data_IF_267625648813
#
_entry.id   IF_267625648813
#
_cell.length_a   1.000
_cell.length_b   1.000
_cell.length_c   1.000
_cell.angle_alpha   90.00
_cell.angle_beta   90.00
_cell.angle_gamma   90.00
#
_symmetry.space_group_name_H-M   'P 1'
#
loop_
_entity.id
_entity.type
_entity.pdbx_description
1 polymer ?
#
# COMPACT_ATOMS: atom_id res chain seq x y z
N UNK A 1 0.13 -23.56 -9.55
CA UNK A 1 0.12 -22.16 -8.11
C UNK A 1 1.72 -21.69 -8.49
N UNK A 2 2.16 -20.53 -7.98
CA UNK A 2 3.32 -20.54 -8.86
C UNK A 2 3.70 -19.00 -7.38
N UNK A 3 4.95 -19.48 -6.80
CA UNK A 3 5.95 -18.34 -6.69
C UNK A 3 6.83 -17.63 -7.70
N UNK A 4 6.19 -16.47 -7.97
CA UNK A 4 7.55 -15.04 -8.04
C UNK A 4 8.54 -14.96 -7.36
N UNK A 5 9.50 -14.85 -8.12
CA UNK A 5 10.61 -14.01 -7.55
C UNK A 5 11.27 -13.27 -8.95
N UNK A 6 11.52 -11.75 -8.24
CA UNK A 6 12.23 -10.52 -8.62
C UNK A 6 13.36 -10.57 -8.22
N UNK A 7 15.13 -11.31 -8.56
CA UNK A 7 15.77 -10.74 -8.38
C UNK A 7 16.87 -10.13 -9.03
N UNK A 8 17.60 -8.44 -8.49
CA UNK A 8 18.36 -8.02 -8.95
C UNK A 8 18.03 -6.99 -10.26
N UNK A 9 16.95 -6.74 -10.17
CA UNK A 9 16.12 -6.25 -11.63
C UNK A 9 15.91 -4.88 -11.64
N UNK A 10 17.17 -4.50 -12.65
CA UNK A 10 17.40 -3.08 -13.09
C UNK A 10 16.72 -2.98 -14.14
N UNK A 11 15.88 -1.57 -14.46
CA UNK A 11 15.76 -1.32 -16.11
C UNK A 11 15.60 0.31 -16.21
N UNK A 12 16.40 0.65 -17.12
CA UNK A 12 16.29 1.45 -17.55
C UNK A 12 16.12 1.94 -19.51
N UNK A 13 14.80 2.96 -19.09
CA UNK A 13 14.42 3.10 -20.70
C UNK A 13 15.28 4.27 -21.44
N UNK A 14 15.44 4.66 -22.59
CA UNK A 14 16.25 4.72 -23.52
C UNK A 14 17.83 4.79 -23.49
N UNK A 15 18.32 3.96 -22.24
CA UNK A 15 19.51 3.81 -22.05
C UNK A 15 20.41 4.53 -23.20
N UNK A 16 21.57 5.26 -22.34
CA UNK A 16 22.29 6.04 -23.68
C UNK A 16 22.46 7.17 -24.35
N UNK A 17 21.22 7.54 -24.03
CA UNK A 17 20.66 8.39 -24.72
C UNK A 17 20.28 9.88 -23.43
N UNK A 18 20.46 10.99 -24.42
CA UNK A 18 20.00 11.91 -23.24
C UNK A 18 18.49 12.06 -22.60
N UNK A 19 18.13 11.70 -22.81
CA UNK A 19 16.57 11.01 -22.31
C UNK A 19 16.65 9.55 -21.73
N UNK A 20 17.78 9.21 -21.38
CA UNK A 20 17.75 8.17 -19.81
C UNK A 20 17.09 8.40 -18.82
N UNK A 21 16.16 7.53 -18.19
CA UNK A 21 15.40 7.11 -17.38
C UNK A 21 15.75 6.13 -16.82
N UNK A 22 16.13 6.12 -15.31
CA UNK A 22 16.31 4.72 -14.39
C UNK A 22 14.73 4.53 -13.69
N UNK A 23 13.93 3.65 -14.45
CA UNK A 23 12.56 3.52 -14.20
C UNK A 23 12.53 2.14 -13.18
N UNK A 24 13.53 1.33 -12.51
CA UNK A 24 13.74 0.30 -11.57
C UNK A 24 14.98 -0.01 -11.49
N UNK A 25 15.62 0.17 -10.47
CA UNK A 25 16.74 0.38 -9.81
C UNK A 25 16.94 -0.63 -8.10
N UNK A 26 17.87 -1.69 -8.81
CA UNK A 26 17.79 -2.74 -7.86
C UNK A 26 16.58 -3.38 -6.94
N UNK A 27 15.46 -4.04 -7.62
CA UNK A 27 14.39 -4.38 -6.93
C UNK A 27 14.75 -6.26 -7.06
N UNK A 28 14.25 -6.83 -6.01
CA UNK A 28 14.08 -7.97 -5.09
C UNK A 28 12.88 -7.84 -4.64
N UNK A 29 12.23 -9.27 -4.87
CA UNK A 29 10.66 -9.14 -4.35
C UNK A 29 10.21 -10.67 -4.53
N UNK A 30 9.90 -10.98 -3.60
CA UNK A 30 8.98 -12.94 -3.57
C UNK A 30 8.03 -12.97 -3.42
N UNK A 31 6.79 -12.94 -4.33
CA UNK A 31 6.07 -13.05 -4.07
C UNK A 31 5.38 -14.67 -3.96
N UNK A 32 4.99 -14.54 -2.49
CA UNK A 32 4.99 -16.36 -2.47
C UNK A 32 3.68 -16.76 -2.97
N UNK A 33 3.87 -18.39 -3.05
CA UNK A 33 2.48 -18.88 -3.73
C UNK A 33 1.73 -18.84 -3.01
N UNK A 34 -0.05 -18.87 -4.10
CA UNK A 34 -1.13 -18.59 -3.15
C UNK A 34 -1.78 -17.51 -2.31
N UNK A 35 -0.58 -16.51 -2.43
CA UNK A 35 -0.83 -15.26 -1.36
C UNK A 35 -1.42 -14.07 -2.57
N UNK A 36 -1.86 -13.22 -1.94
CA UNK A 36 -2.14 -11.44 -1.87
C UNK A 36 -1.14 -10.65 -1.50
N UNK A 37 -0.76 -10.03 -2.65
CA UNK A 37 0.21 -9.13 -2.29
C UNK A 37 -0.39 -7.82 -3.05
N UNK A 38 0.20 -6.56 -2.53
CA UNK A 38 -0.17 -5.32 -3.67
C UNK A 38 1.55 -4.31 -3.74
N UNK A 39 1.54 -3.89 -4.77
CA UNK A 39 2.60 -2.89 -5.01
C UNK A 39 2.29 -1.42 -5.12
N UNK A 40 2.54 -0.99 -3.98
CA UNK A 40 2.02 0.32 -3.80
C UNK A 40 2.94 1.67 -3.79
N UNK A 41 2.72 2.71 -3.80
CA UNK A 41 3.50 4.16 -4.16
C UNK A 41 3.12 4.66 -4.94
N UNK A 42 3.94 6.00 -5.53
CA UNK A 42 3.88 7.15 -5.34
C UNK A 42 3.33 7.18 -6.93
N UNK A 43 2.70 7.94 -7.75
CA UNK A 43 2.94 8.50 -9.41
C UNK A 43 4.00 7.97 -10.06
N UNK A 44 4.90 7.82 -10.69
CA UNK A 44 6.12 7.25 -11.54
C UNK A 44 7.08 6.40 -10.73
N UNK A 45 6.91 6.03 -9.46
CA UNK A 45 8.00 5.20 -9.34
C UNK A 45 8.23 4.17 -9.45
N UNK A 46 7.81 3.60 -10.65
CA UNK A 46 7.81 2.31 -11.14
C UNK A 46 6.77 0.96 -11.63
N UNK A 47 6.37 1.19 -10.75
CA UNK A 47 4.97 0.16 -10.63
C UNK A 47 4.54 -0.73 -11.63
N UNK A 48 3.90 0.00 -12.92
CA UNK A 48 4.10 -0.24 -14.13
C UNK A 48 5.41 -1.04 -14.71
N UNK A 49 5.99 -0.36 -14.63
CA UNK A 49 7.47 -0.96 -15.28
C UNK A 49 7.61 -2.36 -14.27
N UNK A 50 7.41 -2.17 -13.04
CA UNK A 50 7.44 -3.95 -12.49
C UNK A 50 6.68 -4.88 -13.41
N UNK A 51 5.42 -4.43 -12.96
CA UNK A 51 4.21 -5.07 -13.71
C UNK A 51 4.56 -5.80 -14.96
N UNK A 52 5.13 -4.73 -15.80
CA UNK A 52 5.46 -5.16 -17.08
C UNK A 52 6.27 -6.20 -17.18
N UNK A 53 7.53 -6.02 -16.62
CA UNK A 53 8.74 -6.76 -16.68
C UNK A 53 8.01 -8.14 -15.90
N UNK A 54 7.37 -8.64 -14.95
CA UNK A 54 6.73 -9.61 -14.25
C UNK A 54 5.69 -10.39 -15.57
N UNK A 55 5.18 -9.92 -16.27
CA UNK A 55 4.21 -10.51 -16.83
C UNK A 55 5.05 -10.68 -18.55
N UNK A 56 6.29 -9.76 -18.60
CA UNK A 56 6.88 -10.59 -19.77
C UNK A 56 6.80 -9.73 -20.98
N UNK A 57 5.76 -8.42 -20.71
CA UNK A 57 5.43 -7.05 -21.36
C UNK A 57 6.78 -6.77 -22.13
N UNK A 58 7.70 -6.50 -20.97
CA UNK A 58 8.62 -5.77 -20.65
C UNK A 58 9.77 -6.46 -20.44
N UNK A 59 11.20 -6.33 -21.12
CA UNK A 59 12.26 -6.87 -20.88
C UNK A 59 13.31 -6.15 -19.90
N UNK A 60 13.73 -6.83 -18.64
CA UNK A 60 14.35 -5.69 -17.54
C UNK A 60 16.03 -5.57 -18.63
N UNK A 61 16.41 -4.29 -18.23
CA UNK A 61 18.06 -4.20 -18.86
C UNK A 61 19.11 -4.38 -17.81
N UNK A 62 18.74 -5.11 -16.55
CA UNK A 62 19.46 -6.69 -15.83
C UNK A 62 18.60 -7.28 -14.85
N UNK A 63 19.32 -8.37 -14.12
CA UNK A 63 18.58 -8.85 -13.50
C UNK A 63 17.06 -10.15 -13.94
N UNK A 64 17.03 -11.04 -13.14
CA UNK A 64 16.08 -11.96 -13.57
C UNK A 64 14.28 -11.80 -12.79
N UNK A 65 13.75 -12.39 -13.79
CA UNK A 65 12.21 -12.78 -13.04
C UNK A 65 12.26 -14.41 -13.28
N UNK A 66 11.80 -15.15 -12.34
CA UNK A 66 11.86 -16.56 -12.12
C UNK A 66 10.02 -16.81 -11.38
N UNK A 67 9.41 -17.70 -11.91
CA UNK A 67 8.23 -18.85 -11.73
C UNK A 67 8.74 -19.76 -11.22
N UNK A 68 8.38 -20.27 -9.75
CA UNK A 68 8.65 -21.43 -9.35
C UNK A 68 10.15 -22.08 -9.46
N UNK A 69 11.17 -20.90 -9.10
CA UNK A 69 12.37 -21.35 -9.46
C UNK A 69 12.61 -21.48 -11.47
N UNK A 70 12.14 -21.42 -11.95
CA UNK A 70 12.74 -21.23 -13.46
C UNK A 70 12.42 -20.20 -14.02
N UNK A 71 13.74 -19.69 -14.75
CA UNK A 71 14.28 -18.58 -15.25
C UNK A 71 13.33 -18.03 -16.45
N UNK A 72 12.38 -16.93 -16.40
CA UNK A 72 11.26 -16.87 -17.51
C UNK A 72 11.65 -15.23 -18.08
N UNK A 73 13.03 -14.75 -18.18
CA UNK A 73 12.87 -13.42 -18.13
C UNK A 73 12.94 -13.09 -19.55
N UNK A 74 13.14 -13.98 -20.25
CA UNK A 74 13.32 -14.14 -22.06
C UNK A 74 11.94 -14.75 -22.67
N UNK A 75 11.14 -15.12 -21.79
CA UNK A 75 9.91 -15.48 -22.16
C UNK A 75 8.96 -14.74 -22.65
N UNK A 76 8.36 -15.05 -23.54
CA UNK A 76 7.14 -13.81 -24.17
C UNK A 76 5.90 -13.98 -22.91
N UNK A 77 4.85 -12.73 -22.84
CA UNK A 77 4.15 -13.34 -21.90
C UNK A 77 2.72 -14.71 -22.01
N UNK A 78 2.97 -15.03 -23.16
CA UNK A 78 2.29 -16.15 -23.66
C UNK A 78 2.77 -17.41 -23.08
N UNK A 79 3.87 -17.56 -22.68
CA UNK A 79 5.23 -18.53 -22.21
C UNK A 79 5.04 -18.62 -20.50
N UNK A 80 4.46 -17.88 -19.89
CA UNK A 80 4.63 -17.20 -18.91
C UNK A 80 3.37 -17.92 -17.99
N UNK A 81 2.01 -18.25 -17.84
CA UNK A 81 1.02 -18.40 -17.61
C UNK A 81 0.41 -17.52 -16.64
N UNK A 82 0.75 -15.95 -17.13
CA UNK A 82 0.32 -14.85 -16.28
C UNK A 82 -0.83 -14.57 -16.76
N UNK A 83 -1.59 -14.72 -15.98
CA UNK A 83 -3.34 -13.84 -16.30
C UNK A 83 -2.87 -11.99 -15.91
N UNK A 84 -3.30 -10.87 -16.96
CA UNK A 84 -2.96 -9.22 -16.30
C UNK A 84 -4.56 -9.15 -16.68
N UNK A 85 -5.07 -8.29 -15.57
CA UNK A 85 -6.64 -7.60 -15.92
C UNK A 85 -5.20 -6.31 -15.99
N UNK A 86 -5.89 -5.27 -16.92
CA UNK A 86 -5.37 -3.41 -17.00
C UNK A 86 -6.37 -2.61 -16.88
N UNK A 87 -5.83 -1.71 -16.27
CA UNK A 87 -6.68 -0.40 -16.07
C UNK A 87 -7.92 -0.10 -16.43
N UNK A 88 -7.76 -0.68 -18.05
CA UNK A 88 -9.17 -0.33 -18.80
C UNK A 88 -9.63 -2.05 -19.12
N UNK A 89 -10.58 -1.93 -18.88
CA UNK A 89 -11.61 -3.59 -19.38
C UNK A 89 -11.19 -3.85 -20.34
N UNK A 90 -10.02 -4.79 -20.75
CA UNK A 90 -10.43 -5.55 -22.42
C UNK A 90 -11.32 -6.37 -21.98
N UNK A 91 -12.33 -6.18 -23.12
CA UNK A 91 -13.49 -7.38 -23.24
C UNK A 91 -13.66 -7.32 -24.97
N UNK A 92 -14.21 -8.72 -25.10
CA UNK A 92 -14.88 -9.31 -26.56
C UNK A 92 -16.23 -9.12 -26.60
N UNK A 93 -16.90 -7.89 -27.03
CA UNK A 93 -17.78 -7.38 -28.16
C UNK A 93 -18.81 -8.02 -28.87
N UNK A 94 -18.04 -8.88 -29.37
CA UNK A 94 -18.60 -10.16 -30.25
C UNK A 94 -18.92 -11.18 -29.75
N UNK A 95 -18.86 -11.28 -27.89
CA UNK A 95 -19.33 -12.27 -27.20
C UNK A 95 -20.22 -11.65 -26.09
N UNK A 96 -21.06 -12.86 -25.67
CA UNK A 96 -21.54 -12.82 -24.20
C UNK A 96 -21.23 -12.30 -22.95
N UNK A 97 -21.28 -12.65 -21.73
CA UNK A 97 -20.73 -12.37 -20.57
C UNK A 97 -20.22 -13.67 -20.32
N UNK A 98 -21.26 -14.51 -20.37
CA UNK A 98 -20.86 -16.53 -20.37
C UNK A 98 -19.80 -16.60 -21.28
N UNK A 99 -19.56 -16.13 -22.70
CA UNK A 99 -18.37 -16.06 -23.82
C UNK A 99 -17.27 -15.81 -23.52
N UNK A 100 -16.82 -14.83 -22.86
CA UNK A 100 -15.70 -13.69 -22.31
C UNK A 100 -15.42 -14.40 -21.44
N UNK A 101 -16.05 -15.41 -20.34
CA UNK A 101 -15.18 -16.11 -18.62
C UNK A 101 -15.01 -17.17 -19.95
N UNK A 102 -15.86 -17.76 -20.75
CA UNK A 102 -15.27 -19.19 -21.50
C UNK A 102 -13.94 -19.34 -21.99
N UNK A 103 -14.16 -17.90 -22.95
CA UNK A 103 -13.09 -17.83 -23.86
C UNK A 103 -11.54 -18.63 -23.56
N UNK A 104 -10.81 -18.38 -22.34
CA UNK A 104 -9.64 -18.54 -22.03
C UNK A 104 -9.87 -19.85 -21.81
N UNK A 105 -10.64 -20.32 -20.94
CA UNK A 105 -10.82 -21.45 -20.66
C UNK A 105 -10.90 -23.02 -21.69
N UNK A 106 -11.67 -22.39 -23.18
CA UNK A 106 -11.74 -23.01 -24.30
C UNK A 106 -10.51 -23.01 -25.20
N UNK A 107 -9.63 -21.89 -25.10
CA UNK A 107 -8.37 -21.70 -25.69
C UNK A 107 -7.36 -22.76 -24.77
N UNK A 108 -7.28 -23.11 -23.53
CA UNK A 108 -7.21 -23.71 -23.01
C UNK A 108 -7.09 -25.55 -23.23
N UNK A 109 -8.23 -25.80 -23.94
CA UNK A 109 -8.61 -26.94 -23.98
C UNK A 109 -9.36 -27.88 -23.19
N UNK A 110 -10.34 -26.40 -21.90
CA UNK A 110 -10.63 -27.18 -20.91
C UNK A 110 -12.24 -28.14 -21.72
N UNK A 111 -12.26 -29.09 -20.79
CA UNK A 111 -13.98 -29.76 -21.61
C UNK A 111 -14.99 -28.54 -20.80
N UNK A 112 -16.32 -28.74 -21.62
CA UNK A 112 -17.10 -27.93 -21.79
C UNK A 112 -17.89 -27.93 -20.34
N UNK A 113 -17.74 -29.39 -19.93
CA UNK A 113 -18.68 -29.61 -18.84
C UNK A 113 -17.94 -28.73 -17.29
N UNK A 114 -16.85 -28.90 -17.50
CA UNK A 114 -15.65 -28.29 -16.36
C UNK A 114 -15.54 -26.57 -16.50
N UNK A 115 -15.80 -26.15 -17.72
CA UNK A 115 -16.05 -24.44 -18.06
C UNK A 115 -17.10 -24.11 -17.71
N UNK A 116 -18.62 -25.10 -17.55
CA UNK A 116 -19.83 -24.40 -16.62
C UNK A 116 -19.35 -24.27 -15.80
N UNK A 117 -19.17 -25.02 -14.68
CA UNK A 117 -18.85 -25.53 -13.19
C UNK A 117 -18.10 -24.05 -12.77
N UNK A 118 -17.57 -23.88 -13.31
CA UNK A 118 -15.70 -22.70 -13.34
C UNK A 118 -16.81 -21.55 -13.60
N UNK A 119 -17.60 -21.29 -14.75
CA UNK A 119 -18.24 -19.95 -15.17
C UNK A 119 -18.98 -19.65 -13.75
N UNK A 120 -19.73 -20.51 -13.15
CA UNK A 120 -21.12 -20.77 -12.17
C UNK A 120 -20.36 -20.17 -10.77
N UNK A 121 -19.56 -20.88 -10.60
CA UNK A 121 -18.28 -20.26 -9.72
C UNK A 121 -17.94 -18.84 -9.85
N UNK A 122 -17.61 -18.37 -10.44
CA UNK A 122 -16.70 -17.33 -10.65
C UNK A 122 -17.89 -16.19 -10.61
N UNK A 123 -18.95 -16.47 -11.75
CA UNK A 123 -20.62 -15.95 -11.32
C UNK A 123 -21.46 -15.79 -10.00
N UNK A 124 -21.03 -16.98 -9.24
CA UNK A 124 -21.77 -16.52 -7.79
C UNK A 124 -20.50 -15.56 -6.96
N UNK A 125 -19.68 -15.96 -7.34
CA UNK A 125 -18.89 -14.83 -6.64
C UNK A 125 -18.70 -13.64 -6.74
N UNK A 126 -18.24 -13.10 -8.28
CA UNK A 126 -18.65 -12.44 -8.73
C UNK A 126 -20.09 -11.45 -8.81
N UNK A 127 -21.24 -11.86 -8.37
CA UNK A 127 -22.46 -11.59 -9.11
C UNK A 127 -23.10 -11.14 -10.16
N UNK A 128 -22.58 -12.10 -11.21
CA UNK A 128 -22.36 -11.67 -12.83
C UNK A 128 -23.86 -12.97 -13.16
N UNK A 129 -24.35 -13.49 -12.46
CA UNK A 129 -25.07 -14.43 -13.02
C UNK A 129 -26.76 -13.75 -13.94
N UNK A 130 -27.04 -12.71 -13.48
CA UNK A 130 -28.23 -12.19 -14.08
C UNK A 130 -27.65 -11.51 -15.18
N UNK A 131 -26.50 -11.23 -15.58
CA UNK A 131 -25.72 -10.68 -16.87
C UNK A 131 -24.83 -11.37 -17.77
N UNK A 132 -24.66 -12.67 -17.07
CA UNK A 132 -23.81 -13.85 -17.97
C UNK A 132 -24.57 -13.96 -19.43
N UNK A 133 -25.70 -13.32 -20.33
CA UNK A 133 -26.11 -14.03 -21.07
C UNK A 133 -26.26 -12.54 -22.03
N UNK A 134 -25.93 -11.15 -21.26
CA UNK A 134 -26.39 -9.96 -21.42
C UNK A 134 -24.62 -9.39 -22.28
N UNK A 135 -25.18 -8.95 -23.34
CA UNK A 135 -23.88 -8.11 -24.69
C UNK A 135 -22.81 -7.12 -23.65
N UNK A 136 -21.76 -6.76 -23.58
CA UNK A 136 -20.87 -5.96 -23.03
C UNK A 136 -21.25 -4.69 -23.51
N UNK A 137 -21.60 -4.41 -24.57
CA UNK A 137 -21.76 -3.52 -25.28
C UNK A 137 -22.96 -2.69 -24.29
N UNK A 138 -23.86 -3.54 -23.63
CA UNK A 138 -25.29 -3.17 -22.54
C UNK A 138 -25.22 -2.43 -21.33
N UNK A 139 -23.94 -2.85 -20.84
CA UNK A 139 -23.02 -3.02 -19.18
C UNK A 139 -22.54 -1.55 -19.02
N UNK A 140 -22.71 -1.01 -17.79
CA UNK A 140 -21.55 0.36 -17.53
C UNK A 140 -20.54 -0.53 -17.74
N UNK A 141 -19.23 0.58 -17.58
CA UNK A 141 -18.01 0.29 -17.25
C UNK A 141 -17.59 -0.83 -15.69
N UNK A 142 -17.96 -0.34 -14.52
CA UNK A 142 -18.19 -1.43 -13.69
C UNK A 142 -18.41 -2.80 -13.98
N UNK A 143 -19.27 -3.05 -14.34
CA UNK A 143 -19.78 -4.60 -14.95
C UNK A 143 -18.81 -5.11 -15.53
N UNK A 144 -18.32 -4.11 -16.91
CA UNK A 144 -17.26 -4.65 -17.65
C UNK A 144 -15.89 -5.16 -17.09
N UNK A 145 -15.68 -4.54 -16.18
CA UNK A 145 -14.41 -3.90 -14.78
C UNK A 145 -14.54 -5.48 -14.05
N UNK A 146 -16.07 -6.17 -13.79
CA UNK A 146 -15.90 -7.05 -13.50
C UNK A 146 -15.98 -8.56 -14.06
N UNK A 147 -16.30 -8.70 -15.30
CA UNK A 147 -16.16 -9.38 -16.14
C UNK A 147 -14.56 -9.34 -16.53
N UNK A 148 -13.81 -8.51 -16.79
CA UNK A 148 -12.21 -8.82 -16.85
C UNK A 148 -12.00 -9.28 -16.01
N UNK A 149 -12.24 -9.03 -14.57
CA UNK A 149 -11.84 -9.42 -13.67
C UNK A 149 -11.66 -11.24 -13.26
N UNK A 150 -13.24 -11.22 -13.69
CA UNK A 150 -13.57 -12.74 -13.57
C UNK A 150 -12.55 -13.58 -14.91
N UNK A 151 -12.53 -12.39 -15.78
CA UNK A 151 -11.96 -13.88 -17.13
C UNK A 151 -10.92 -13.87 -16.59
N UNK A 152 -9.95 -12.76 -15.82
CA UNK A 152 -8.64 -13.22 -15.42
C UNK A 152 -8.68 -14.34 -14.18
N UNK A 153 -9.24 -14.23 -13.60
CA UNK A 153 -9.12 -14.82 -12.06
C UNK A 153 -9.72 -16.58 -12.68
N UNK A 154 -10.69 -17.63 -13.70
CA UNK A 154 -11.12 -18.24 -14.02
C UNK A 154 -10.27 -18.87 -14.74
N UNK A 155 -8.75 -18.52 -15.41
CA UNK A 155 -7.83 -19.79 -15.88
C UNK A 155 -7.75 -20.69 -15.32
N UNK A 156 -7.47 -22.16 -15.94
CA UNK A 156 -6.90 -23.22 -15.01
C UNK A 156 -5.51 -23.40 -14.72
N UNK A 157 -4.86 -22.55 -15.63
CA UNK A 157 -3.18 -22.65 -15.62
C UNK A 157 -2.47 -21.57 -15.14
N UNK A 158 -3.63 -20.73 -14.72
CA UNK A 158 -3.15 -19.54 -14.21
C UNK A 158 -1.84 -19.47 -13.20
N UNK A 159 -0.56 -19.18 -13.04
CA UNK A 159 0.35 -19.11 -12.39
C UNK A 159 0.19 -18.14 -11.44
N UNK A 160 0.10 -17.40 -11.91
CA UNK A 160 -0.47 -15.61 -11.26
C UNK A 160 -1.16 -15.02 -11.93
N UNK A 161 -1.54 -13.91 -10.99
CA UNK A 161 -2.42 -12.85 -11.60
C UNK A 161 -1.93 -11.22 -11.32
N UNK A 162 -1.86 -10.30 -11.99
CA UNK A 162 -1.14 -9.36 -12.20
C UNK A 162 -2.73 -8.53 -12.35
N UNK A 163 -3.07 -7.47 -11.37
CA UNK A 163 -3.87 -6.11 -11.40
C UNK A 163 -3.35 -4.88 -11.30
N UNK A 164 -3.46 -4.10 -12.81
CA UNK A 164 -3.00 -2.96 -12.88
C UNK A 164 -4.18 -1.47 -12.98
N UNK A 165 -3.59 -1.36 -11.57
CA UNK A 165 -4.97 -0.47 -11.34
C UNK A 165 -6.19 -0.50 -11.52
N UNK A 166 -6.91 -1.83 -10.97
CA UNK A 166 -8.35 -2.32 -11.81
C UNK A 166 -9.50 -1.93 -10.84
N UNK A 167 -9.11 -0.72 -10.03
CA UNK A 167 -10.33 -0.02 -9.44
C UNK A 167 -10.90 1.51 -10.07
N UNK A 168 -9.60 1.66 -10.67
CA UNK A 168 -9.90 3.54 -11.23
C UNK A 168 -10.66 4.18 -11.81
N UNK A 169 -11.81 3.20 -12.59
CA UNK A 169 -12.72 3.99 -13.25
C UNK A 169 -14.13 3.23 -12.22
N UNK A 170 -14.07 2.39 -10.93
CA UNK A 170 -15.24 2.05 -10.05
C UNK A 170 -15.49 3.34 -8.98
N UNK A 171 -16.88 3.43 -9.04
CA UNK A 171 -17.39 4.33 -8.03
C UNK A 171 -17.09 3.76 -6.80
N UNK A 172 -16.61 4.96 -5.66
CA UNK A 172 -15.94 5.01 -4.54
C UNK A 172 -16.79 3.87 -3.49
N UNK A 173 -18.11 4.10 -3.32
CA UNK A 173 -18.92 3.12 -2.65
C UNK A 173 -18.98 1.90 -2.77
N UNK A 174 -18.45 1.14 -3.81
CA UNK A 174 -18.46 -0.07 -4.43
C UNK A 174 -17.23 -0.91 -4.46
N UNK A 175 -16.48 -0.22 -4.50
CA UNK A 175 -15.22 -0.45 -4.48
C UNK A 175 -14.57 -1.33 -3.44
N UNK A 176 -14.79 -0.93 -2.27
CA UNK A 176 -14.45 -1.88 -1.10
C UNK A 176 -15.26 -3.36 -1.16
N UNK A 177 -16.36 -3.21 -1.51
CA UNK A 177 -16.99 -4.70 -2.13
C UNK A 177 -16.66 -5.75 -2.98
N UNK A 178 -16.64 -4.46 -4.11
CA UNK A 178 -15.79 -5.65 -5.38
C UNK A 178 -14.22 -6.14 -4.67
N UNK A 179 -13.54 -5.42 -4.30
CA UNK A 179 -11.97 -6.00 -3.36
C UNK A 179 -12.25 -7.33 -3.26
N UNK A 180 -13.19 -6.89 -2.29
CA UNK A 180 -13.61 -8.12 -0.91
C UNK A 180 -13.94 -9.67 -1.91
N UNK A 181 -14.81 -9.08 -2.89
CA UNK A 181 -15.24 -10.73 -3.59
C UNK A 181 -13.61 -10.96 -4.66
N UNK A 182 -13.11 -9.87 -5.01
CA UNK A 182 -12.24 -10.02 -5.89
C UNK A 182 -11.31 -11.07 -5.09
N UNK A 183 -10.90 -10.62 -3.75
CA UNK A 183 -10.06 -11.41 -2.86
C UNK A 183 -10.65 -12.60 -2.34
N UNK A 184 -12.01 -12.69 -2.49
CA UNK A 184 -12.65 -14.40 -2.03
C UNK A 184 -12.17 -15.05 -3.32
N UNK A 185 -12.52 -14.72 -4.42
CA UNK A 185 -12.49 -15.18 -6.23
C UNK A 185 -10.95 -15.67 -5.68
N UNK A 186 -9.87 -15.00 -5.82
CA UNK A 186 -8.33 -15.41 -5.72
C UNK A 186 -8.26 -15.94 -4.72
N UNK A 187 -8.70 -16.49 -3.20
CA UNK A 187 -8.36 -17.47 -2.54
C UNK A 187 -8.98 -18.61 -3.17
N UNK A 188 -10.25 -18.73 -3.31
CA UNK A 188 -11.04 -19.68 -3.99
C UNK A 188 -10.09 -20.33 -4.77
N UNK A 189 -9.62 -20.00 -5.69
CA UNK A 189 -9.06 -20.29 -6.62
C UNK A 189 -7.49 -20.52 -6.40
N UNK A 190 -7.27 -20.16 -5.64
CA UNK A 190 -5.81 -20.45 -5.05
C UNK A 190 -4.44 -19.72 -5.96
N UNK A 191 -4.50 -18.29 -6.15
CA UNK A 191 -3.88 -18.16 -7.19
C UNK A 191 -2.68 -17.04 -6.79
N UNK A 192 -1.73 -17.22 -6.85
CA UNK A 192 -0.80 -15.87 -6.84
C UNK A 192 -1.23 -14.36 -7.10
N UNK A 193 -1.83 -13.87 -6.38
CA UNK A 193 -1.97 -12.40 -7.18
C UNK A 193 -1.02 -10.93 -6.56
N UNK A 194 -0.65 -10.03 -7.40
CA UNK A 194 -0.34 -9.27 -7.65
C UNK A 194 -0.67 -7.94 -7.76
N UNK A 195 -1.69 -7.03 -6.84
CA UNK A 195 -2.71 -5.97 -7.21
C UNK A 195 -2.02 -4.38 -6.92
N UNK A 196 -1.67 -3.78 -8.62
CA UNK A 196 -0.79 -2.47 -8.24
C UNK A 196 -2.05 -1.10 -7.70
N UNK A 197 -1.89 -0.56 -7.09
CA UNK A 197 -2.50 0.41 -7.06
C UNK A 197 -1.55 1.52 -6.51
N UNK A 198 -2.62 2.72 -6.06
CA UNK A 198 -1.60 4.07 -5.46
C UNK A 198 -2.34 4.68 -4.50
N UNK A 199 -3.72 3.58 -4.40
CA UNK A 199 -4.73 4.18 -3.34
C UNK A 199 -4.00 2.89 -2.21
N UNK A 200 -3.78 3.38 -1.00
CA UNK A 200 -3.17 2.44 0.45
C UNK A 200 -4.38 2.10 0.88
N UNK A 201 -5.30 2.23 1.17
CA UNK A 201 -7.07 1.53 1.69
C UNK A 201 -7.09 0.55 0.55
N UNK A 202 -6.96 0.66 -1.09
CA UNK A 202 -7.10 -0.54 -1.58
C UNK A 202 -6.03 -1.62 -1.65
N UNK A 203 -4.75 -1.40 -1.41
CA UNK A 203 -3.18 -2.17 -1.01
C UNK A 203 -3.64 -3.02 0.47
N UNK A 204 -3.81 -2.27 1.47
CA UNK A 204 -3.90 -2.58 3.20
C UNK A 204 -4.93 -3.55 2.80
N UNK A 205 -6.54 -3.70 2.28
CA UNK A 205 -7.51 -4.50 2.47
C UNK A 205 -7.19 -5.26 1.89
N UNK A 206 -6.47 -5.78 0.39
CA UNK A 206 -6.41 -6.86 -0.49
C UNK A 206 -5.96 -7.51 0.29
N UNK A 207 -4.32 -7.15 0.03
CA UNK A 207 -3.28 -7.71 -0.06
C UNK A 207 -2.81 -8.31 1.62
N UNK A 208 -2.34 -9.58 1.72
CA UNK A 208 -1.30 -9.72 2.83
C UNK A 208 0.01 -9.45 2.92
N UNK A 209 1.09 -8.80 2.26
CA UNK A 209 1.58 -8.07 2.39
C UNK A 209 1.86 -7.03 1.33
N UNK A 210 2.13 -5.89 1.52
CA UNK A 210 2.01 -4.88 0.60
C UNK A 210 4.00 -4.48 0.30
N UNK A 211 4.19 -4.37 -0.82
CA UNK A 211 5.74 -3.88 -1.44
C UNK A 211 5.56 -2.11 -1.61
N UNK A 212 6.43 -1.36 -0.96
CA UNK A 212 5.99 -0.19 -1.43
C UNK A 212 7.12 0.26 -1.84
N UNK A 213 6.92 0.77 -3.23
CA UNK A 213 8.30 1.73 -4.23
C UNK A 213 7.96 2.94 -3.76
N UNK A 214 9.25 3.06 -3.95
CA UNK A 214 9.79 4.97 -4.31
C UNK A 214 11.01 5.06 -5.29
N UNK A 215 11.05 6.06 -6.01
CA UNK A 215 12.22 6.48 -6.73
C UNK A 215 13.03 4.94 -8.03
N UNK A 216 11.94 4.01 -8.26
CA UNK A 216 12.83 2.66 -8.85
C UNK A 216 12.73 1.92 -7.68
N UNK A 217 12.99 2.03 -6.64
CA UNK A 217 12.87 0.91 -5.43
C UNK A 217 12.06 0.73 -4.72
N UNK A 218 12.37 -0.56 -3.51
CA UNK A 218 11.40 -0.91 -3.13
C UNK A 218 11.89 -0.95 -1.99
N UNK A 219 11.31 -0.52 -1.09
CA UNK A 219 11.48 0.59 0.14
C UNK A 219 11.12 -0.50 1.77
N UNK A 220 10.03 -1.16 1.48
CA UNK A 220 9.76 -1.87 2.32
C UNK A 220 8.65 -3.21 2.12
N UNK A 221 8.55 -4.28 2.47
CA UNK A 221 7.80 -5.51 1.68
C UNK A 221 7.05 -6.03 2.88
N UNK A 222 6.50 -5.70 3.53
CA UNK A 222 5.96 -6.20 4.97
C UNK A 222 4.39 -6.48 4.76
N UNK A 223 3.03 -6.85 6.18
CA UNK A 223 2.30 -6.63 6.64
C UNK A 223 1.77 -5.55 6.40
N UNK A 224 0.62 -5.25 6.24
CA UNK A 224 -0.24 -3.73 6.56
C UNK A 224 0.22 -3.44 8.05
N UNK A 225 -0.30 -4.25 9.16
CA UNK A 225 -0.03 -3.76 10.63
C UNK A 225 1.81 -3.31 10.61
N UNK A 226 2.82 -4.21 10.31
CA UNK A 226 4.00 -3.64 9.94
C UNK A 226 4.49 -2.66 9.58
N UNK A 227 4.05 -2.45 8.32
CA UNK A 227 4.33 -1.07 7.53
C UNK A 227 3.87 -0.17 8.45
N UNK A 228 2.87 -0.15 9.22
CA UNK A 228 2.06 0.95 9.77
C UNK A 228 3.01 1.08 11.55
N UNK A 229 3.03 0.23 12.19
CA UNK A 229 3.81 -0.03 13.50
C UNK A 229 5.00 0.21 13.22
N UNK A 230 5.93 -0.52 12.17
CA UNK A 230 7.19 -0.47 12.39
C UNK A 230 8.09 0.08 10.88
N UNK A 231 7.66 1.45 10.41
CA UNK A 231 8.32 2.17 9.38
C UNK A 231 9.74 2.06 9.02
N UNK A 232 10.34 1.43 7.90
CA UNK A 232 11.98 1.36 7.64
C UNK A 232 12.02 3.08 7.88
N UNK A 233 11.77 3.97 7.32
CA UNK A 233 12.65 5.04 7.24
C UNK A 233 10.94 6.12 7.50
N UNK A 234 11.33 7.71 7.58
CA UNK A 234 10.65 8.47 7.52
C UNK A 234 9.77 8.56 6.58
N UNK A 235 9.90 8.18 4.90
CA UNK A 235 9.14 7.95 4.23
C UNK A 235 7.75 7.05 4.05
N UNK A 236 8.37 5.78 4.91
CA UNK A 236 7.04 4.82 5.19
C UNK A 236 6.20 5.45 6.25
N UNK A 237 6.51 6.13 7.14
CA UNK A 237 6.07 6.69 7.83
C UNK A 237 4.96 7.87 8.07
N UNK A 238 5.03 8.23 6.88
CA UNK A 238 4.29 9.50 6.22
C UNK A 238 3.47 9.06 5.44
N UNK A 239 3.80 7.77 4.82
CA UNK A 239 3.51 7.68 3.39
C UNK A 239 2.22 6.41 4.44
N UNK A 240 2.40 5.48 5.07
CA UNK A 240 1.28 4.77 5.44
C UNK A 240 0.17 5.29 6.76
N UNK A 241 -0.76 5.52 6.30
CA UNK A 241 -1.36 6.17 7.44
C UNK A 241 -2.37 7.15 7.14
N UNK A 242 -3.70 7.32 6.92
CA UNK A 242 -4.61 8.37 6.99
C UNK A 242 -5.26 9.26 8.31
N UNK A 243 -4.59 10.22 8.58
CA UNK A 243 -3.01 11.00 7.98
C UNK A 243 -2.02 9.99 8.62
N UNK A 244 -0.93 10.57 7.42
CA UNK A 244 0.34 9.98 7.93
C UNK A 244 0.76 10.03 9.67
N UNK A 245 2.17 9.39 10.04
CA UNK A 245 3.14 9.75 11.04
C UNK A 245 3.22 11.36 11.12
N UNK A 246 2.94 11.73 12.58
CA UNK A 246 3.59 13.10 12.52
C UNK A 246 5.06 13.05 12.53
N UNK A 247 6.08 13.25 11.65
CA UNK A 247 7.69 13.69 11.79
C UNK A 247 7.64 15.07 11.97
N UNK A 248 8.35 14.97 13.25
CA UNK A 248 8.84 16.01 14.47
C UNK A 248 10.70 16.09 14.29
N UNK A 249 10.98 17.30 13.56
CA UNK A 249 12.76 17.43 13.84
C UNK A 249 13.10 18.12 15.14
N UNK A 250 13.80 17.15 15.67
CA UNK A 250 14.58 17.48 17.23
C UNK A 250 15.67 17.47 17.63
N UNK A 251 16.65 18.14 18.52
CA UNK A 251 17.46 17.97 19.17
C UNK A 251 17.57 17.04 19.31
N UNK A 252 18.75 16.70 20.13
CA UNK A 252 18.96 15.27 21.31
C UNK A 252 19.35 16.15 22.46
N UNK A 253 18.89 15.82 23.71
CA UNK A 253 19.20 16.31 25.09
C UNK A 253 19.62 15.45 26.13
N UNK A 254 19.80 15.58 27.22
CA UNK A 254 19.49 14.80 28.34
C UNK A 254 19.34 15.92 29.13
N UNK A 255 18.03 15.22 29.82
CA UNK A 255 17.46 15.37 31.36
C UNK A 255 17.62 14.42 32.50
N UNK A 256 17.88 15.01 33.38
CA UNK A 256 18.24 14.36 34.93
C UNK A 256 18.74 13.10 34.32
N UNK A 257 19.84 12.70 33.28
CA UNK A 257 20.65 11.79 32.78
C UNK A 257 19.77 10.61 31.58
N UNK A 258 18.68 10.80 31.25
CA UNK A 258 17.96 10.37 30.36
C UNK A 258 18.34 11.60 29.26
N UNK A 259 18.10 10.85 27.75
CA UNK A 259 17.94 11.68 26.47
C UNK A 259 16.58 11.72 26.14
N UNK A 260 16.30 13.03 26.17
CA UNK A 260 15.03 13.67 25.64
C UNK A 260 15.12 14.19 23.99
N UNK A 261 14.41 14.05 23.43
CA UNK A 261 14.30 14.84 21.95
C UNK A 261 13.30 16.60 22.45
N UNK A 262 14.26 17.40 21.81
CA UNK A 262 14.18 18.77 22.09
C UNK A 262 13.27 19.13 20.98
N UNK A 263 12.10 19.72 21.24
CA UNK A 263 11.29 20.61 19.51
C UNK A 263 11.04 22.17 20.65
N UNK A 264 12.17 22.78 19.72
CA UNK A 264 11.76 24.21 20.35
C UNK A 264 12.08 24.33 22.03
N UNK A 265 11.26 25.05 23.25
CA UNK A 265 11.27 24.41 24.56
C UNK A 265 11.01 23.22 25.61
N UNK A 266 10.55 22.21 24.40
CA UNK A 266 9.91 21.37 24.63
C UNK A 266 10.47 20.38 24.71
N UNK A 267 10.85 19.15 25.98
CA UNK A 267 11.54 18.31 25.94
C UNK A 267 10.67 17.23 25.89
N UNK A 268 10.86 16.50 24.72
CA UNK A 268 9.66 14.81 25.08
C UNK A 268 10.75 13.80 25.15
N UNK A 269 9.86 12.75 26.10
CA UNK A 269 10.53 11.88 26.86
C UNK A 269 10.34 10.54 25.72
N UNK A 270 11.52 9.73 25.63
CA UNK A 270 11.72 8.61 24.60
C UNK A 270 11.57 7.97 25.28
N UNK A 271 11.74 6.21 24.61
CA UNK A 271 11.38 4.72 25.36
C UNK A 271 13.11 4.82 25.59
N UNK A 272 13.18 3.71 26.78
CA UNK A 272 14.42 3.16 27.25
C UNK A 272 15.36 2.66 26.02
N UNK A 273 14.39 1.69 25.23
CA UNK A 273 15.08 0.96 24.25
C UNK A 273 15.79 2.40 23.42
N UNK A 274 14.99 2.94 22.64
CA UNK A 274 15.41 4.21 21.56
C UNK A 274 16.80 4.61 23.06
N UNK A 275 16.24 5.06 23.89
CA UNK A 275 17.62 5.48 24.81
C UNK A 275 19.02 5.16 24.10
N UNK A 276 18.89 3.66 24.60
CA UNK A 276 20.54 3.20 24.46
C UNK A 276 20.91 3.04 22.86
N UNK A 277 20.43 3.30 22.40
CA UNK A 277 20.47 3.39 20.06
C UNK A 277 20.98 4.72 20.06
N UNK A 278 20.50 5.90 20.90
CA UNK A 278 20.61 7.18 20.20
C UNK A 278 21.95 7.89 21.08
N UNK A 279 22.70 8.68 19.94
CA UNK A 279 23.55 8.95 20.25
C UNK A 279 23.75 10.79 19.73
N UNK A 280 24.02 11.06 21.21
CA UNK A 280 23.91 12.77 21.38
C UNK A 280 24.61 13.59 20.18
N UNK A 281 25.43 13.24 19.87
CA UNK A 281 26.02 13.85 18.24
C UNK A 281 25.36 14.08 17.44
N UNK A 282 24.13 13.37 17.10
CA UNK A 282 23.07 13.09 15.50
C UNK A 282 22.10 14.21 15.55
N UNK A 283 22.82 14.91 14.47
CA UNK A 283 21.55 16.22 13.91
C UNK A 283 20.54 15.98 13.28
N UNK A 284 20.92 15.38 12.57
CA UNK A 284 18.96 14.91 11.43
C UNK A 284 18.35 14.01 12.11
N UNK A 285 17.84 14.55 13.23
CA UNK A 285 16.48 13.31 14.30
C UNK A 285 15.29 13.62 14.11
N UNK A 286 14.28 12.77 13.73
CA UNK A 286 13.14 13.21 13.49
C UNK A 286 12.60 12.09 14.87
N UNK A 287 11.23 12.31 15.42
CA UNK A 287 10.70 12.00 16.28
C UNK A 287 9.27 11.44 15.31
N UNK A 288 8.67 10.60 15.32
CA UNK A 288 7.23 9.85 14.22
C UNK A 288 6.74 9.35 15.56
N UNK A 289 5.10 10.00 15.46
CA UNK A 289 4.09 9.50 16.44
C UNK A 289 3.00 9.36 15.45
N UNK A 290 2.27 8.83 15.44
CA UNK A 290 0.98 8.27 14.59
C UNK A 290 0.33 9.07 15.75
N UNK A 291 -1.16 9.63 14.62
CA UNK A 291 -2.02 10.97 15.21
C UNK A 291 -3.01 10.02 16.20
N UNK A 292 -3.58 9.18 16.07
CA UNK A 292 -4.01 8.00 16.57
C UNK A 292 -3.30 7.92 18.64
N UNK A 293 -2.07 8.27 18.33
CA UNK A 293 -1.17 7.76 19.77
C UNK A 293 -1.35 9.12 20.10
N UNK A 294 -1.58 10.58 19.94
CA UNK A 294 -1.03 11.65 20.47
C UNK A 294 -2.51 11.90 21.70
N UNK A 295 -2.35 12.24 22.36
CA UNK A 295 -3.21 11.99 23.46
C UNK A 295 -3.58 13.51 23.83
N UNK A 296 -4.93 14.17 23.43
CA UNK A 296 -5.30 15.70 23.72
C UNK A 296 -5.90 15.91 25.20
N UNK A 297 -6.07 16.99 26.13
CA UNK A 297 -6.74 17.69 26.79
C UNK A 297 -7.20 18.90 26.82
N UNK A 298 -8.22 19.28 27.02
CA UNK A 298 -8.53 20.86 27.22
C UNK A 298 -8.29 21.31 28.17
N UNK A 299 -8.30 20.66 29.31
CA UNK A 299 -8.14 21.20 30.92
C UNK A 299 -6.30 21.37 31.37
N UNK A 300 -5.90 22.27 31.52
CA UNK A 300 -4.41 21.92 32.01
C UNK A 300 -4.19 21.01 33.11
N UNK A 301 -3.15 20.41 32.51
CA UNK A 301 -2.72 19.06 33.55
C UNK A 301 -2.36 19.73 35.29
N UNK A 302 -2.27 21.00 35.20
CA UNK A 302 -1.63 20.81 36.16
C UNK A 302 -0.25 20.81 36.88
N UNK A 303 0.21 19.87 36.85
CA UNK A 303 1.80 19.47 37.28
C UNK A 303 1.95 18.28 36.53
N UNK A 304 1.75 17.53 35.65
CA UNK A 304 2.00 16.54 34.33
C UNK A 304 3.03 17.41 33.52
N UNK A 305 4.23 17.22 33.60
CA UNK A 305 5.09 18.23 32.79
C UNK A 305 5.46 17.28 31.04
N UNK A 306 4.35 16.00 31.38
CA UNK A 306 4.78 15.34 30.58
C UNK A 306 3.73 15.77 29.01
N UNK A 307 2.99 17.08 29.43
CA UNK A 307 2.07 17.49 28.48
C UNK A 307 2.57 18.74 27.65
N UNK A 308 2.50 19.14 26.52
CA UNK A 308 3.07 19.79 25.75
C UNK A 308 1.61 21.23 25.55
N UNK A 309 1.79 22.28 26.18
CA UNK A 309 1.02 23.10 25.48
C UNK A 309 0.91 23.50 23.44
N UNK A 310 -0.10 23.46 23.66
CA UNK A 310 -0.63 23.84 21.80
C UNK A 310 -1.92 24.09 21.67
N UNK A 311 -2.03 25.09 20.76
CA UNK A 311 -2.58 25.79 20.30
C UNK A 311 -3.70 25.23 18.89
N UNK A 312 -4.92 24.70 18.89
CA UNK A 312 -5.82 24.02 17.55
C UNK A 312 -6.00 25.80 16.43
N UNK A 313 -5.19 25.13 15.42
CA UNK A 313 -5.05 25.71 14.16
C UNK A 313 -6.36 25.23 13.47
N UNK A 314 -6.31 23.72 13.37
CA UNK A 314 -7.55 22.94 12.32
C UNK A 314 -8.29 22.03 12.94
N UNK A 315 -9.37 22.06 12.34
CA UNK A 315 -10.41 21.24 12.77
C UNK A 315 -10.80 19.91 11.53
N UNK A 316 -10.48 18.92 11.36
CA UNK A 316 -11.19 17.94 10.37
C UNK A 316 -12.09 17.16 10.72
N UNK A 317 -13.39 16.96 10.06
CA UNK A 317 -14.66 16.22 10.51
C UNK A 317 -14.50 14.68 9.74
N UNK A 318 -13.83 13.70 9.97
CA UNK A 318 -13.56 12.67 8.90
C UNK A 318 -15.05 11.50 9.58
N UNK A 319 -15.94 11.42 9.03
CA UNK A 319 -16.63 10.43 10.20
C UNK A 319 -16.89 9.85 10.67
N UNK A 320 -16.23 8.92 11.39
CA UNK A 320 -16.77 8.93 12.97
C UNK A 320 -15.43 9.22 13.94
N UNK A 321 -14.68 10.80 13.65
CA UNK A 321 -13.30 10.77 14.03
C UNK A 321 -13.24 12.18 13.79
N UNK A 322 -12.11 13.07 14.52
CA UNK A 322 -11.96 14.23 13.83
C UNK A 322 -9.91 14.35 13.90
N UNK A 323 -9.75 15.06 13.32
CA UNK A 323 -8.27 14.74 13.22
C UNK A 323 -8.14 16.35 13.60
N UNK A 324 -7.62 16.67 14.43
CA UNK A 324 -6.78 18.29 14.98
C UNK A 324 -5.53 18.65 14.91
N UNK A 325 -5.49 19.47 13.92
CA UNK A 325 -3.95 20.28 13.55
C UNK A 325 -3.79 21.23 14.56
N UNK A 326 -2.63 21.00 15.44
CA UNK A 326 -2.43 21.90 16.85
C UNK A 326 -0.68 22.28 16.60
N UNK A 327 -0.55 23.57 16.74
CA UNK A 327 0.89 24.07 16.76
C UNK A 327 1.10 24.02 18.11
N UNK A 328 2.36 23.22 18.44
CA UNK A 328 3.09 23.57 19.54
C UNK A 328 3.56 24.92 19.83
N UNK A 329 3.25 25.74 21.43
CA UNK A 329 2.87 26.78 21.95
C UNK A 329 4.73 26.87 21.49
N UNK A 330 5.16 28.14 21.51
CA UNK A 330 6.36 28.49 21.56
C UNK A 330 7.57 28.26 20.07
N UNK A 331 6.77 27.70 19.24
CA UNK A 331 7.43 26.65 18.08
C UNK A 331 6.37 27.21 16.57
N UNK A 332 7.13 26.90 15.52
CA UNK A 332 5.92 26.67 14.23
C UNK A 332 5.73 25.37 13.82
N UNK A 333 5.57 24.57 14.48
CA UNK A 333 5.76 23.02 14.59
C UNK A 333 4.06 22.30 14.82
N UNK A 334 3.68 22.07 13.86
CA UNK A 334 2.61 21.44 13.62
C UNK A 334 2.37 19.94 14.07
N UNK A 335 1.19 19.35 15.11
CA UNK A 335 1.22 18.03 15.58
C UNK A 335 -0.35 17.82 15.16
N UNK A 336 -0.86 16.60 14.16
CA UNK A 336 -1.57 15.92 14.42
C UNK A 336 -2.05 15.13 15.18
N UNK A 337 -3.48 15.34 15.96
CA UNK A 337 -3.95 14.19 16.57
C UNK A 337 -5.33 13.45 16.02
N UNK A 338 -5.47 12.46 16.51
CA UNK A 338 -7.17 11.92 16.34
C UNK A 338 -7.79 11.83 17.36
N UNK A 339 -8.97 12.58 17.39
CA UNK A 339 -9.97 12.51 18.29
C UNK A 339 -10.91 11.81 17.84
N UNK A 340 -11.66 11.38 19.25
CA UNK A 340 -13.48 11.26 18.96
C UNK A 340 -14.44 12.22 18.62
N UNK A 341 -15.15 12.22 17.98
CA UNK A 341 -16.38 12.57 17.43
C UNK A 341 -16.61 13.15 17.98
N UNK A 342 -17.47 13.27 19.47
CA UNK A 342 -18.23 13.93 20.01
C UNK A 342 -17.03 14.58 21.18
N UNK A 343 -15.78 14.87 21.26
CA UNK A 343 -14.36 15.96 21.48
C UNK A 343 -14.61 17.04 20.91
N UNK A 344 -15.99 17.81 21.12
CA UNK A 344 -15.99 19.31 20.91
C UNK A 344 -14.67 19.93 21.47
N UNK A 345 -14.01 20.61 20.08
CA UNK A 345 -13.01 21.64 20.18
C UNK A 345 -12.64 22.40 19.28
N UNK A 346 -12.95 23.72 19.18
CA UNK A 346 -13.35 24.36 18.08
C UNK A 346 -11.46 25.05 17.68
N UNK A 347 -11.38 25.98 16.80
CA UNK A 347 -9.64 26.59 16.33
C UNK A 347 -9.57 27.51 17.06
N UNK A 348 -8.50 28.05 17.44
CA UNK A 348 -7.74 28.58 18.19
C UNK A 348 -8.08 28.54 19.77
N UNK A 349 -8.36 27.51 20.11
CA UNK A 349 -8.56 26.39 21.46
C UNK A 349 -7.29 26.05 21.92
N UNK A 350 -6.53 26.70 23.06
CA UNK A 350 -5.74 26.28 23.46
C UNK A 350 -5.72 24.86 24.17
N UNK A 351 -4.93 23.59 24.24
CA UNK A 351 -5.06 22.43 24.29
C UNK A 351 -3.67 21.86 25.21
N UNK A 352 -3.66 20.68 25.30
CA UNK A 352 -1.95 20.24 26.18
C UNK A 352 -2.17 18.73 24.92
N UNK A 353 -1.38 18.78 24.89
CA UNK A 353 -0.44 16.93 23.84
C UNK A 353 0.09 16.40 24.99
N UNK A 354 0.11 15.20 24.76
CA UNK A 354 0.94 14.39 25.37
C UNK A 354 1.19 13.11 24.23
N UNK A 355 3.11 12.70 24.28
CA UNK A 355 3.33 12.04 23.37
C UNK A 355 3.61 10.98 23.93
N UNK A 356 3.24 10.17 24.22
CA UNK A 356 3.82 8.32 25.06
C UNK A 356 4.64 8.08 24.87
N UNK A 357 6.02 7.47 25.71
CA UNK A 357 6.77 7.23 24.87
C UNK A 357 7.41 6.19 24.21
N UNK A 358 6.62 4.78 24.59
CA UNK A 358 6.60 3.64 24.25
C UNK A 358 5.89 3.63 22.52
N UNK A 359 5.50 4.89 22.06
CA UNK A 359 5.04 5.12 20.75
C UNK A 359 5.21 6.13 19.87
N UNK A 360 6.35 6.45 20.61
CA UNK A 360 7.35 7.26 19.26
C UNK A 360 8.35 6.42 18.94
N UNK A 361 8.37 6.36 17.61
CA UNK A 361 9.33 6.11 16.74
C UNK A 361 10.45 7.31 16.63
N UNK A 362 11.78 7.02 16.52
CA UNK A 362 12.71 7.45 16.32
C UNK A 362 14.15 7.32 15.21
N UNK A 363 13.81 8.34 14.10
CA UNK A 363 14.56 8.13 13.12
C UNK A 363 15.78 9.56 13.29
N UNK A 364 17.14 8.75 12.28
CA UNK A 364 18.18 9.53 12.41
C UNK A 364 18.81 9.23 10.59
N UNK A 365 18.88 9.98 9.76
CA UNK A 365 19.14 10.27 8.65
C UNK A 365 17.95 9.81 7.52
N UNK A 366 16.95 10.09 7.96
CA UNK A 366 15.85 9.43 7.53
C UNK A 366 15.27 8.03 8.04
N UNK A 367 16.43 7.35 8.12
CA UNK A 367 16.15 5.81 8.57
C UNK A 367 15.98 5.36 9.79
N UNK A 368 14.86 4.64 10.30
CA UNK A 368 14.25 3.83 11.51
C UNK A 368 15.45 3.17 12.50
N UNK A 369 15.68 4.13 13.66
CA UNK A 369 16.17 3.57 15.22
C UNK A 369 15.44 2.84 15.96
N UNK A 370 16.35 1.45 15.72
CA UNK A 370 15.72 0.34 16.29
C UNK A 370 16.33 -0.06 17.49
N UNK A 371 16.50 -0.53 18.40
CA UNK A 371 16.59 -0.97 19.72
C UNK A 371 17.85 -1.88 19.17
N UNK A 372 18.69 -2.36 19.84
CA UNK A 372 19.44 -3.11 19.54
C UNK A 372 19.31 -4.46 20.23
#
# INVERSE_FOLDING_TARGET
MAEIEVRDIRHVYDAGTADETVAIDDVDLTLQDGTANALLGPSGCGKTTLLQIISGLLQPTEGQVLIDGEDVTAKPPAERDIAQVFQFPVIYDSMDVYGNLAFPLRNGGVPEAEIEERIQKIADLLELNDILHSSPSNLGPELNQLVALGRGIIRADTSAILFDEPMTDVEPARKLTIRRRVKEAQKEFDITALYVTHDQHEALTFAEKVAIMRDGRLVQYDTGENLYENPVNTFIGHFIGSPGMNLLGCGLTKENGAPHAQIGPHAISVSDDIHHAMDLSWTDCHIGIRPSSVTVQVADPQDDTHYIPATVSQVEMVGGYQILTARLDDTDVEVKARVAHDYMIDEDVSIWLRFPPDTIQFFHEEEAVHAP
#
